data_IF_849574618995
#
_entry.id   IF_849574618995
#
_cell.length_a   1.000
_cell.length_b   1.000
_cell.length_c   1.000
_cell.angle_alpha   90.00
_cell.angle_beta   90.00
_cell.angle_gamma   90.00
#
_symmetry.space_group_name_H-M   'P 1'
#
loop_
_entity.id
_entity.type
_entity.pdbx_description
1 polymer ?
#
# COMPACT_ATOMS: atom_id res chain seq x y z
N UNK A 1 -25.30 -11.94 3.70
CA UNK A 1 -24.94 -10.53 4.27
C UNK A 1 -23.68 -10.53 2.97
N UNK A 2 -23.62 -9.36 2.64
CA UNK A 2 -22.97 -9.10 1.72
C UNK A 2 -21.59 -8.76 1.76
N UNK A 3 -20.43 -9.33 1.10
CA UNK A 3 -19.35 -8.94 0.74
C UNK A 3 -19.14 -7.46 0.41
N UNK A 4 -17.61 -6.93 1.12
CA UNK A 4 -17.29 -5.72 1.10
C UNK A 4 -15.81 -5.78 1.20
N UNK A 5 -15.23 -5.04 -0.07
CA UNK A 5 -13.94 -4.93 -0.09
C UNK A 5 -13.48 -3.71 -0.15
N UNK A 6 -12.86 -2.85 0.44
CA UNK A 6 -12.60 -1.31 0.47
C UNK A 6 -10.74 -1.26 0.21
N UNK A 7 -10.79 -0.84 -0.79
CA UNK A 7 -9.15 -0.72 -1.44
C UNK A 7 -9.19 0.93 -0.82
N UNK A 8 -7.85 1.54 0.22
CA UNK A 8 -7.44 2.42 0.40
C UNK A 8 -6.56 3.11 -0.43
N UNK A 9 -6.43 4.11 -0.76
CA UNK A 9 -5.35 4.86 -1.08
C UNK A 9 -5.10 6.41 -0.73
N UNK A 10 -4.07 7.03 -0.50
CA UNK A 10 -3.77 8.53 -0.06
C UNK A 10 -2.37 8.61 -0.06
N UNK A 11 -1.87 9.42 0.61
CA UNK A 11 -0.19 9.73 0.98
C UNK A 11 0.23 9.25 2.09
N UNK A 12 1.46 8.95 2.23
CA UNK A 12 2.03 8.39 3.62
C UNK A 12 1.56 9.83 4.61
N UNK A 13 1.04 9.50 5.58
CA UNK A 13 0.79 10.17 6.88
C UNK A 13 -0.95 10.67 6.80
N UNK A 14 -1.52 10.59 5.18
CA UNK A 14 -2.95 11.14 5.18
C UNK A 14 -3.95 10.38 6.63
N UNK A 15 -3.03 9.95 7.40
CA UNK A 15 -4.36 8.94 8.07
C UNK A 15 -4.77 7.11 7.21
N UNK A 16 -4.07 6.83 6.25
CA UNK A 16 -5.20 5.50 5.53
C UNK A 16 -4.91 4.29 6.50
N UNK A 17 -3.64 3.98 7.13
CA UNK A 17 -3.13 3.35 8.44
C UNK A 17 -4.10 3.44 9.14
N UNK A 18 -4.50 4.66 9.75
CA UNK A 18 -5.91 4.80 10.65
C UNK A 18 -7.52 4.26 10.29
N UNK A 19 -7.70 4.63 9.45
CA UNK A 19 -8.69 4.17 8.68
C UNK A 19 -8.89 3.13 8.52
N UNK A 20 -8.15 2.03 8.18
CA UNK A 20 -7.51 0.48 7.96
C UNK A 20 -8.04 -0.18 9.59
N UNK A 21 -7.45 0.86 10.59
CA UNK A 21 -7.36 0.09 11.83
C UNK A 21 -8.89 0.40 12.23
N UNK A 22 -9.56 1.14 12.01
CA UNK A 22 -11.36 1.60 12.91
C UNK A 22 -11.82 0.68 11.68
N UNK A 23 -11.86 0.39 10.83
CA UNK A 23 -12.65 -0.31 9.97
C UNK A 23 -12.71 -1.70 10.59
N UNK A 24 -11.26 -2.39 10.79
CA UNK A 24 -10.79 -3.47 11.96
C UNK A 24 -11.90 -3.50 13.00
N UNK A 25 -11.30 -2.38 13.67
CA UNK A 25 -11.75 -2.73 15.49
C UNK A 25 -13.31 -2.17 15.30
N UNK A 26 -13.97 -1.93 14.22
CA UNK A 26 -15.10 -1.20 14.56
C UNK A 26 -16.52 -2.06 13.41
N UNK A 27 -15.84 -2.64 12.65
CA UNK A 27 -16.93 -3.40 11.53
C UNK A 27 -16.08 -4.53 10.92
N UNK A 28 -15.42 -5.19 11.51
CA UNK A 28 -14.80 -6.50 11.38
C UNK A 28 -14.20 -6.60 10.53
N UNK A 29 -13.55 -5.78 9.75
CA UNK A 29 -12.32 -5.88 8.18
C UNK A 29 -11.60 -6.69 8.76
N UNK A 30 -11.43 -7.53 7.91
CA UNK A 30 -9.99 -8.28 7.83
C UNK A 30 -8.57 -7.37 6.67
N UNK A 31 -7.31 -6.85 7.50
CA UNK A 31 -6.95 -5.99 6.78
C UNK A 31 -6.21 -7.31 6.19
N UNK A 32 -5.51 -6.48 4.97
CA UNK A 32 -4.71 -7.08 3.84
C UNK A 32 -3.67 -5.91 2.99
N UNK A 33 -2.81 -6.19 2.56
CA UNK A 33 -1.92 -5.26 1.21
C UNK A 33 -1.11 -6.22 0.54
N UNK A 34 -1.31 -5.13 -0.68
CA UNK A 34 -0.36 -5.71 -2.41
C UNK A 34 0.86 -6.22 -1.68
N UNK A 35 1.31 -5.45 -0.74
CA UNK A 35 2.87 -5.16 -0.07
C UNK A 35 3.00 -6.27 0.66
N UNK A 36 2.05 -7.30 1.04
CA UNK A 36 2.33 -8.20 1.87
C UNK A 36 3.40 -9.52 1.74
N UNK A 37 2.82 -9.95 0.49
CA UNK A 37 3.72 -10.48 -0.63
C UNK A 37 5.11 -9.99 -0.58
N UNK A 38 4.93 -8.82 -1.08
CA UNK A 38 6.48 -8.02 -1.39
C UNK A 38 7.21 -8.12 -0.59
N UNK A 39 7.17 -7.53 0.69
CA UNK A 39 7.86 -8.06 2.45
C UNK A 39 8.48 -9.09 2.45
N UNK A 40 7.48 -9.86 2.07
CA UNK A 40 7.83 -11.69 2.17
C UNK A 40 8.90 -12.02 1.67
N UNK A 41 8.47 -11.47 0.13
CA UNK A 41 10.23 -11.95 -0.92
C UNK A 41 11.21 -11.05 -0.68
N UNK A 42 11.01 -10.25 0.03
CA UNK A 42 12.14 -9.38 0.85
C UNK A 42 12.85 -9.55 1.64
N UNK A 43 11.83 -10.17 2.54
CA UNK A 43 12.40 -10.92 3.81
C UNK A 43 13.24 -11.86 3.68
N UNK A 44 12.74 -13.25 2.80
CA UNK A 44 13.54 -14.14 1.92
C UNK A 44 14.39 -13.74 1.28
N UNK A 45 14.68 -13.13 0.44
CA UNK A 45 15.87 -12.61 -0.59
C UNK A 45 16.90 -12.10 0.84
N UNK A 46 16.81 -10.83 1.36
CA UNK A 46 17.80 -10.45 2.55
C UNK A 46 18.17 -11.27 3.80
N UNK A 47 17.86 -12.14 3.77
CA UNK A 47 17.56 -13.02 5.48
C UNK A 47 16.83 -12.15 6.56
N UNK A 48 16.48 -11.31 6.38
CA UNK A 48 15.02 -10.52 7.19
C UNK A 48 13.97 -10.88 7.48
N UNK A 49 13.57 -10.28 8.80
CA UNK A 49 12.09 -10.63 9.48
C UNK A 49 11.04 -9.77 8.29
N UNK A 50 9.90 -10.21 8.24
CA UNK A 50 8.90 -9.52 8.09
C UNK A 50 8.39 -7.83 8.53
N UNK A 51 8.93 -8.04 10.24
CA UNK A 51 9.06 -6.91 11.25
C UNK A 51 10.39 -5.55 10.88
N UNK A 52 10.93 -6.44 10.71
CA UNK A 52 11.86 -5.25 10.04
C UNK A 52 11.53 -4.11 9.28
N UNK A 53 11.17 -5.41 7.91
CA UNK A 53 10.76 -4.33 6.97
C UNK A 53 9.19 -3.69 6.70
N UNK A 54 8.41 -4.16 7.81
CA UNK A 54 7.33 -3.55 8.46
C UNK A 54 7.15 -2.37 9.37
N UNK A 55 8.01 -2.26 10.32
CA UNK A 55 8.03 -1.58 11.56
C UNK A 55 8.29 -0.11 10.89
N UNK A 56 7.39 1.08 11.53
CA UNK A 56 7.19 2.72 10.63
C UNK A 56 8.51 3.18 10.84
N UNK A 57 9.53 3.43 11.86
CA UNK A 57 10.36 4.13 12.00
C UNK A 57 11.71 3.69 10.99
N UNK A 58 11.67 2.15 10.81
CA UNK A 58 12.76 1.19 10.55
C UNK A 58 13.05 1.49 8.84
N UNK A 59 11.70 1.90 8.16
CA UNK A 59 11.68 1.83 6.79
C UNK A 59 11.76 2.97 6.10
N UNK A 60 12.49 3.85 6.53
CA UNK A 60 13.59 4.74 6.06
C UNK A 60 15.09 5.33 6.68
N UNK A 61 15.51 4.12 7.61
CA UNK A 61 16.24 3.50 8.11
C UNK A 61 17.47 2.90 7.10
N UNK A 62 18.86 3.41 6.90
CA UNK A 62 19.46 2.67 5.74
C UNK A 62 19.93 0.86 6.64
N UNK A 63 19.39 -0.23 6.12
CA UNK A 63 20.04 -1.27 6.68
C UNK A 63 21.46 -1.92 5.94
N UNK A 64 22.46 -2.31 6.66
CA UNK A 64 23.27 -3.08 6.32
C UNK A 64 23.56 -4.40 5.67
N UNK A 65 22.19 -5.20 5.71
CA UNK A 65 21.42 -6.21 5.68
C UNK A 65 21.23 -6.07 3.73
N UNK A 66 20.27 -5.00 3.48
CA UNK A 66 19.83 -4.33 2.67
C UNK A 66 21.33 -3.44 1.30
N UNK A 67 22.33 -4.39 1.51
CA UNK A 67 22.93 -4.03 0.51
C UNK A 67 22.95 -4.80 -1.15
N UNK A 68 23.06 -4.13 -1.93
CA UNK A 68 22.74 -4.48 -3.06
C UNK A 68 24.35 -5.52 -3.87
N UNK A 69 25.15 -5.94 -2.68
CA UNK A 69 25.93 -6.58 -3.62
C UNK A 69 25.73 -8.41 -2.76
N UNK A 70 24.88 -8.54 -1.97
CA UNK A 70 24.01 -9.40 -1.69
C UNK A 70 23.07 -10.17 -2.13
N UNK A 71 22.43 -9.24 -2.99
CA UNK A 71 21.27 -9.57 -3.76
C UNK A 71 21.14 -10.26 -4.58
N UNK A 72 20.14 -10.82 -4.91
CA UNK A 72 19.45 -11.41 -6.76
C UNK A 72 20.37 -11.11 -7.14
N UNK A 73 20.97 -12.02 -8.53
CA UNK A 73 21.56 -11.30 -9.75
C UNK A 73 20.12 -10.92 -10.64
N UNK A 74 18.98 -11.00 -10.21
CA UNK A 74 18.51 -10.87 -11.48
C UNK A 74 17.44 -9.65 -11.43
N UNK A 75 17.27 -9.32 -9.38
CA UNK A 75 16.95 -8.32 -9.04
C UNK A 75 18.12 -7.00 -8.98
N UNK A 76 19.10 -7.14 -8.90
CA UNK A 76 19.93 -6.47 -8.86
C UNK A 76 20.68 -5.84 -10.58
N UNK A 77 20.21 -6.81 -11.64
CA UNK A 77 20.33 -6.54 -12.85
C UNK A 77 19.01 -5.47 -13.34
N UNK A 78 17.93 -6.09 -12.90
CA UNK A 78 16.87 -4.47 -13.16
C UNK A 78 17.03 -3.36 -12.12
N UNK A 79 17.06 -3.40 -11.72
CA UNK A 79 17.83 -2.10 -10.78
C UNK A 79 18.73 -1.44 -11.28
N UNK A 80 19.63 -2.17 -11.51
CA UNK A 80 20.78 -1.47 -12.45
C UNK A 80 20.60 -1.14 -13.52
N UNK A 81 19.93 -1.71 -14.59
CA UNK A 81 19.20 -1.60 -16.04
C UNK A 81 17.83 -0.18 -15.77
N UNK A 82 17.18 0.09 -14.66
CA UNK A 82 16.47 1.07 -14.44
C UNK A 82 16.93 2.25 -14.35
N UNK A 83 18.46 1.92 -13.63
CA UNK A 83 18.91 3.31 -13.41
C UNK A 83 19.98 3.75 -14.27
N UNK A 84 20.10 3.09 -14.69
CA UNK A 84 20.94 3.64 -16.13
C UNK A 84 19.82 4.17 -17.50
N UNK A 85 18.92 3.71 -17.07
CA UNK A 85 17.87 4.19 -18.06
C UNK A 85 17.18 5.81 -17.66
N UNK A 86 17.39 5.87 -16.18
CA UNK A 86 17.70 7.39 -15.55
C UNK A 86 18.45 8.32 -15.65
N UNK A 87 19.34 8.02 -15.83
CA UNK A 87 20.96 8.62 -15.68
C UNK A 87 21.27 9.08 -16.81
N UNK A 88 21.31 10.62 -16.73
CA UNK A 88 21.52 11.39 -18.10
C UNK A 88 22.88 10.80 -18.82
N UNK A 89 23.77 10.08 -18.58
CA UNK A 89 24.91 10.05 -19.14
C UNK A 89 24.89 7.75 -19.04
N UNK A 90 23.31 7.61 -18.92
CA UNK A 90 23.72 6.01 -18.94
C UNK A 90 24.32 5.21 -18.17
N UNK A 91 25.35 5.78 -17.49
CA UNK A 91 26.36 4.95 -16.74
C UNK A 91 25.53 4.40 -15.75
N UNK A 92 26.32 3.00 -15.54
CA UNK A 92 25.71 1.66 -14.58
C UNK A 92 26.32 1.59 -13.25
N UNK A 93 25.41 2.29 -12.34
CA UNK A 93 25.96 2.27 -10.87
C UNK A 93 26.61 0.52 -10.46
N UNK A 94 28.21 0.39 -10.84
CA UNK A 94 27.89 -0.25 -10.02
C UNK A 94 29.40 -0.08 -9.71
N UNK A 95 29.59 1.08 -9.09
CA UNK A 95 31.01 0.49 -8.16
C UNK A 95 31.20 -0.41 -6.90
N UNK A 96 32.19 -0.51 -6.25
CA UNK A 96 32.56 -1.17 -5.42
C UNK A 96 31.43 -0.62 -3.94
N UNK A 97 31.73 0.66 -4.05
CA UNK A 97 30.78 1.62 -3.14
C UNK A 97 29.61 1.75 -3.05
N UNK A 98 28.59 1.56 -4.69
CA UNK A 98 27.47 1.45 -4.35
C UNK A 98 26.55 0.07 -4.26
N UNK A 99 27.74 -0.77 -4.55
CA UNK A 99 27.25 -2.17 -3.99
C UNK A 99 27.21 -2.08 -2.65
N UNK A 100 27.92 -1.95 -1.66
CA UNK A 100 28.15 -1.23 -0.20
C UNK A 100 27.44 -0.82 -0.20
N UNK A 101 27.07 0.03 0.11
CA UNK A 101 26.01 1.31 0.72
C UNK A 101 24.93 0.72 1.36
N UNK A 102 24.62 0.90 2.20
CA UNK A 102 23.33 0.27 2.99
C UNK A 102 21.72 1.30 2.60
N UNK A 103 21.15 0.64 2.26
CA UNK A 103 19.76 1.12 1.70
C UNK A 103 18.68 1.07 2.34
N UNK A 104 17.83 1.41 2.66
CA UNK A 104 16.45 1.30 3.97
C UNK A 104 15.46 0.13 3.07
N UNK A 105 14.87 -0.16 3.67
CA UNK A 105 13.49 -0.75 3.56
C UNK A 105 12.43 -0.44 2.25
N UNK A 106 12.62 0.85 2.45
CA UNK A 106 11.28 1.46 1.69
C UNK A 106 12.02 1.64 -0.12
N UNK A 107 13.48 2.03 0.17
CA UNK A 107 13.99 1.99 -1.24
C UNK A 107 14.00 0.18 -2.24
N UNK A 108 14.27 -0.47 -1.12
CA UNK A 108 14.24 -2.04 -1.76
C UNK A 108 13.28 -2.06 -2.32
N UNK A 109 11.76 -2.11 -1.28
CA UNK A 109 10.56 -2.23 -1.31
C UNK A 109 10.23 -2.07 -2.62
N UNK A 110 10.45 -0.21 -2.90
CA UNK A 110 10.09 0.55 -4.31
C UNK A 110 11.16 -0.53 -5.39
N UNK A 111 12.01 -0.73 -5.62
CA UNK A 111 12.73 -1.50 -6.49
C UNK A 111 12.40 -2.67 -7.02
N UNK A 112 12.10 -3.27 -5.41
CA UNK A 112 11.69 -4.76 -5.84
C UNK A 112 10.47 -4.67 -6.60
N UNK A 113 9.26 -4.05 -5.70
CA UNK A 113 8.02 -3.92 -6.12
C UNK A 113 7.71 -3.68 -8.19
N UNK A 114 8.63 -2.49 -8.01
CA UNK A 114 8.21 -1.97 -9.34
C UNK A 114 9.39 -2.21 -10.71
N UNK A 115 10.23 -2.00 -10.26
CA UNK A 115 11.63 -2.01 -11.60
C UNK A 115 11.81 -3.56 -11.68
N UNK A 116 11.93 -4.51 -10.87
CA UNK A 116 11.70 -6.05 -10.86
C UNK A 116 10.41 -6.25 -10.40
N UNK A 117 9.95 -6.90 -10.17
CA UNK A 117 8.66 -7.35 -10.11
C UNK A 117 7.52 -7.43 -11.07
N UNK A 118 7.01 -6.00 -11.54
CA UNK A 118 6.20 -5.51 -11.94
C UNK A 118 6.81 -5.45 -13.47
N UNK A 119 8.06 -4.96 -13.76
CA UNK A 119 8.58 -5.67 -14.84
C UNK A 119 8.61 -6.73 -15.87
N UNK A 120 8.80 -7.45 -15.10
CA UNK A 120 8.54 -9.23 -15.43
C UNK A 120 7.10 -9.70 -15.55
N UNK A 121 5.91 -9.38 -14.97
CA UNK A 121 4.79 -9.33 -14.92
C UNK A 121 3.66 -8.34 -14.22
N UNK A 122 3.31 -7.07 -14.87
CA UNK A 122 2.25 -6.19 -14.45
C UNK A 122 1.33 -6.69 -13.74
N UNK A 123 0.75 -7.72 -13.74
CA UNK A 123 -0.69 -8.34 -12.28
C UNK A 123 0.11 -8.95 -11.61
N UNK A 124 1.81 -9.08 -11.18
CA UNK A 124 2.02 -9.89 -10.31
C UNK A 124 1.25 -9.74 -8.71
N UNK A 125 1.29 -8.25 -8.23
CA UNK A 125 1.26 -8.05 -6.82
C UNK A 125 -0.58 -8.50 -6.72
N UNK A 126 -1.62 -7.89 -7.71
CA UNK A 126 -2.31 -8.20 -7.91
C UNK A 126 -2.83 -9.43 -8.17
N UNK A 127 -2.37 -10.56 -8.59
CA UNK A 127 -2.24 -11.62 -8.64
C UNK A 127 -2.10 -12.83 -7.24
N UNK A 128 -1.43 -12.20 -6.37
CA UNK A 128 -1.11 -12.90 -4.98
C UNK A 128 -2.05 -11.95 -4.04
N UNK A 129 -2.54 -10.72 -4.04
CA UNK A 129 -3.88 -10.85 -3.31
C UNK A 129 -4.68 -11.62 -3.53
N UNK A 130 -5.60 -11.44 -4.97
CA UNK A 130 -6.52 -12.12 -5.56
C UNK A 130 -6.50 -13.31 -4.51
N UNK A 131 -5.10 -14.54 -4.92
CA UNK A 131 -5.59 -15.88 -4.25
C UNK A 131 -5.48 -15.64 -2.78
N UNK A 132 -4.82 -14.86 -1.79
CA UNK A 132 -5.38 -14.51 -0.41
C UNK A 132 -6.66 -14.27 -0.55
N UNK A 133 -7.18 -13.27 -0.96
CA UNK A 133 -8.71 -12.76 -1.34
C UNK A 133 -9.64 -14.06 -1.11
N UNK A 134 -9.30 -14.54 -1.80
CA UNK A 134 -10.42 -15.98 -2.71
C UNK A 134 -10.18 -17.24 -1.26
N UNK A 135 -8.98 -17.38 -0.66
CA UNK A 135 -8.65 -17.96 0.17
C UNK A 135 -9.47 -17.49 1.96
N UNK A 136 -9.44 -16.52 2.47
CA UNK A 136 -10.48 -16.17 3.14
C UNK A 136 -11.32 -15.83 3.14
N UNK A 137 -11.93 -15.69 2.16
CA UNK A 137 -13.34 -15.66 1.99
C UNK A 137 -13.96 -17.33 1.68
N UNK A 138 -13.40 -18.14 1.46
CA UNK A 138 -12.88 -19.62 1.09
C UNK A 138 -13.87 -19.88 2.99
N UNK A 139 -12.88 -19.38 3.96
CA UNK A 139 -13.08 -19.57 5.32
C UNK A 139 -14.03 -18.71 5.61
N UNK A 140 -15.19 -18.02 5.09
CA UNK A 140 -16.20 -17.34 5.54
C UNK A 140 -15.72 -15.66 6.23
N UNK A 141 -14.50 -15.37 5.75
CA UNK A 141 -14.25 -14.33 5.49
C UNK A 141 -14.91 -13.19 4.48
N UNK A 142 -15.74 -11.95 5.03
CA UNK A 142 -16.48 -11.80 4.21
C UNK A 142 -15.88 -10.11 3.99
N UNK A 143 -15.05 -9.22 4.78
CA UNK A 143 -14.87 -7.91 4.90
C UNK A 143 -13.32 -7.74 4.85
N UNK A 144 -13.45 -6.99 4.08
CA UNK A 144 -11.52 -6.76 3.73
C UNK A 144 -11.52 -5.47 3.64
N UNK A 145 -10.52 -5.13 3.76
CA UNK A 145 -9.48 -3.90 4.08
C UNK A 145 -8.22 -3.64 3.44
N UNK A 146 -8.14 -3.33 2.43
CA UNK A 146 -6.84 -3.37 1.54
C UNK A 146 -6.18 -1.65 1.65
N UNK A 147 -4.91 -1.74 1.97
CA UNK A 147 -4.67 -0.36 2.99
C UNK A 147 -3.74 -0.12 1.71
N UNK A 148 -3.09 -0.18 0.80
CA UNK A 148 -2.25 0.18 0.16
C UNK A 148 -2.32 0.19 -1.63
N UNK A 149 -3.40 0.21 -1.98
CA UNK A 149 -3.69 0.85 -3.48
C UNK A 149 -3.16 2.17 -4.30
N UNK A 150 -2.11 2.00 -4.69
CA UNK A 150 -1.04 2.57 -5.21
C UNK A 150 -1.03 2.70 -7.11
N UNK A 151 -1.67 1.28 -7.42
CA UNK A 151 -1.76 1.79 -8.87
C UNK A 151 -2.77 1.20 -9.39
N UNK A 152 -2.97 1.75 -11.21
CA UNK A 152 -4.29 1.81 -11.69
C UNK A 152 -5.07 0.23 -11.94
N UNK A 153 -4.35 -0.47 -11.92
CA UNK A 153 -4.27 -2.08 -11.89
C UNK A 153 -4.75 -2.61 -10.75
N UNK A 154 -4.00 -2.15 -10.07
CA UNK A 154 -4.95 -2.63 -8.24
C UNK A 154 -6.40 -2.06 -8.26
N UNK A 155 -6.36 -0.68 -8.21
CA UNK A 155 -8.35 -0.73 -8.29
C UNK A 155 -8.66 -0.87 -8.94
N UNK A 156 -8.61 -1.65 -10.46
CA UNK A 156 -9.06 -1.82 -11.10
C UNK A 156 -9.43 -3.70 -10.77
N UNK A 157 -8.50 -4.38 -10.20
CA UNK A 157 -8.73 -5.41 -9.86
C UNK A 157 -9.71 -5.45 -8.75
N UNK A 158 -9.59 -4.54 -7.73
CA UNK A 158 -10.16 -5.01 -6.84
C UNK A 158 -11.84 -4.46 -7.26
N UNK A 159 -12.17 -3.53 -7.87
CA UNK A 159 -13.51 -3.08 -8.69
C UNK A 159 -14.21 -4.48 -9.23
N UNK A 160 -13.61 -5.26 -10.33
CA UNK A 160 -13.53 -6.17 -10.66
C UNK A 160 -13.74 -7.35 -9.76
N UNK A 161 -13.38 -6.99 -8.37
CA UNK A 161 -14.02 -8.32 -7.23
C UNK A 161 -15.04 -7.59 -6.41
N UNK A 162 -15.88 -6.83 -7.28
CA UNK A 162 -16.77 -5.91 -6.86
C UNK A 162 -16.61 -5.12 -5.27
N UNK A 163 -15.30 -4.52 -5.31
CA UNK A 163 -14.75 -3.86 -4.15
C UNK A 163 -15.02 -2.22 -4.66
N UNK A 164 -14.63 -1.23 -3.55
CA UNK A 164 -14.46 -0.06 -3.94
C UNK A 164 -13.25 0.56 -3.50
N UNK A 165 -12.86 1.97 -3.82
CA UNK A 165 -11.84 2.61 -3.49
C UNK A 165 -12.13 4.00 -2.84
N UNK A 166 -11.39 4.00 -1.79
CA UNK A 166 -11.28 4.95 -0.55
C UNK A 166 -10.31 5.97 -0.88
N UNK A 167 -10.26 7.17 -0.68
CA UNK A 167 -9.15 8.51 -0.77
C UNK A 167 -9.67 8.66 0.35
N UNK A 168 -8.27 8.35 1.30
CA UNK A 168 -7.88 9.45 2.67
C UNK A 168 -7.05 10.62 2.07
N UNK A 169 -7.57 12.04 2.64
CA UNK A 169 -6.95 13.24 3.01
C UNK A 169 -6.56 13.73 3.50
N UNK A 170 -5.50 14.82 3.70
CA UNK A 170 -4.94 15.47 4.98
C UNK A 170 -4.17 16.45 4.42
N UNK A 171 -5.00 17.60 5.10
CA UNK A 171 -4.43 19.52 4.45
C UNK A 171 -3.46 19.45 4.67
N UNK A 172 -2.32 19.81 4.09
CA UNK A 172 -0.97 20.20 4.15
C UNK A 172 -0.04 18.62 4.36
N UNK A 173 -0.69 17.48 3.79
CA UNK A 173 0.55 16.03 3.26
C UNK A 173 0.31 15.95 2.09
N UNK A 174 1.27 16.29 1.31
CA UNK A 174 1.60 16.15 -0.27
C UNK A 174 2.71 15.13 -0.55
N UNK A 175 2.66 13.67 0.31
CA UNK A 175 3.40 13.23 0.14
C UNK A 175 5.65 13.07 -0.05
N UNK A 176 5.73 13.93 0.63
CA UNK A 176 6.99 14.23 0.73
C UNK A 176 7.92 13.41 1.55
N UNK A 177 7.83 12.36 1.97
CA UNK A 177 8.37 11.46 2.51
C UNK A 177 8.74 10.29 1.65
N UNK A 178 7.71 10.23 0.46
CA UNK A 178 7.92 8.73 -0.58
C UNK A 178 8.89 8.85 -1.96
N UNK A 179 9.44 10.66 -1.90
CA UNK A 179 10.64 10.26 -3.07
C UNK A 179 10.46 10.82 -4.25
N UNK A 180 8.88 10.99 -4.42
CA UNK A 180 8.34 11.11 -6.26
C UNK A 180 8.72 10.02 -6.80
N UNK A 181 8.45 8.71 -6.07
CA UNK A 181 8.35 7.43 -6.81
C UNK A 181 7.25 7.39 -7.71
N UNK A 182 6.95 6.60 -8.40
CA UNK A 182 6.27 6.77 -9.41
C UNK A 182 4.78 5.58 -8.49
N UNK A 183 5.40 4.32 -7.44
CA UNK A 183 4.34 4.26 -6.48
C UNK A 183 3.83 4.91 -5.25
N UNK A 184 4.48 6.40 -5.16
CA UNK A 184 3.85 7.42 -4.58
C UNK A 184 2.28 7.62 -5.18
N UNK A 185 1.48 8.44 -4.46
CA UNK A 185 -0.09 8.50 -4.56
C UNK A 185 -0.98 9.19 -3.76
N UNK A 186 -1.87 10.15 -4.23
CA UNK A 186 -2.86 11.15 -3.31
C UNK A 186 -4.00 10.22 -3.64
N UNK A 187 -4.08 9.03 -4.46
CA UNK A 187 -4.99 8.44 -4.89
C UNK A 187 -6.59 8.82 -5.95
N UNK A 188 -6.30 10.44 -5.85
CA UNK A 188 -7.30 10.50 -7.00
C UNK A 188 -7.53 10.05 -8.52
N UNK A 189 -6.28 9.62 -9.04
CA UNK A 189 -6.35 9.36 -10.32
C UNK A 189 -7.38 8.15 -10.54
N UNK A 190 -7.51 7.18 -9.52
CA UNK A 190 -8.37 6.17 -9.45
C UNK A 190 -9.51 6.79 -9.20
N UNK A 191 -10.04 7.66 -9.11
CA UNK A 191 -11.42 8.34 -9.16
C UNK A 191 -12.27 7.26 -8.09
N UNK A 192 -12.05 7.62 -7.03
CA UNK A 192 -12.86 6.89 -5.22
C UNK A 192 -13.71 7.32 -5.44
N UNK A 193 -14.77 5.88 -5.08
CA UNK A 193 -16.23 5.94 -4.85
C UNK A 193 -16.36 7.35 -3.46
N UNK A 194 -15.54 6.96 -2.83
CA UNK A 194 -15.75 7.75 -1.54
C UNK A 194 -14.27 8.52 -0.61
N UNK A 195 -14.42 9.76 -0.62
CA UNK A 195 -13.43 10.67 0.32
C UNK A 195 -13.64 10.77 1.35
N UNK A 196 -12.41 10.27 2.03
CA UNK A 196 -12.40 10.52 3.87
C UNK A 196 -11.40 11.58 3.64
N UNK A 197 -11.90 12.73 4.41
CA UNK A 197 -11.12 14.35 4.80
C UNK A 197 -10.63 14.35 6.43
N UNK A 198 -9.46 13.78 6.64
CA UNK A 198 -8.94 13.69 7.99
C UNK A 198 -8.22 15.05 8.24
N UNK A 199 -9.52 15.64 9.03
CA UNK A 199 -9.29 16.96 8.99
C UNK A 199 -9.28 17.57 10.75
N UNK A 200 -9.67 16.68 11.48
CA UNK A 200 -9.39 16.79 13.03
C UNK A 200 -8.62 15.65 13.73
N UNK A 201 -9.88 15.09 14.67
CA UNK A 201 -9.20 14.25 16.13
C UNK A 201 -9.62 12.76 15.10
N UNK A 202 -9.03 11.67 15.72
CA UNK A 202 -8.63 10.20 15.49
C UNK A 202 -10.82 9.66 15.56
N UNK A 203 -11.33 10.45 16.25
CA UNK A 203 -12.93 10.13 16.70
C UNK A 203 -13.58 10.94 15.79
N UNK A 204 -13.03 12.14 15.10
CA UNK A 204 -13.98 12.91 14.15
C UNK A 204 -13.69 11.69 12.74
N UNK A 205 -12.70 11.12 12.63
CA UNK A 205 -11.91 10.02 11.89
C UNK A 205 -12.95 9.04 11.74
N UNK A 206 -13.40 8.65 12.72
CA UNK A 206 -13.78 7.26 13.51
C UNK A 206 -15.19 7.64 12.72
N UNK A 207 -16.18 9.00 13.15
CA UNK A 207 -17.12 9.02 12.86
C UNK A 207 -17.54 9.15 10.72
N UNK A 208 -16.29 9.91 10.82
CA UNK A 208 -16.39 9.81 9.27
C UNK A 208 -16.52 8.55 8.47
N UNK A 209 -15.73 7.43 8.85
CA UNK A 209 -15.34 6.20 8.30
C UNK A 209 -16.54 5.47 8.17
N UNK A 210 -17.34 5.28 9.81
CA UNK A 210 -18.26 4.78 9.96
C UNK A 210 -19.51 4.91 9.53
N UNK A 211 -19.71 6.22 9.04
CA UNK A 211 -20.79 6.55 8.60
C UNK A 211 -21.04 6.61 7.41
N UNK A 212 -19.42 6.80 6.42
CA UNK A 212 -19.68 6.31 4.95
C UNK A 212 -19.98 4.76 4.58
N UNK A 213 -19.59 4.01 5.57
CA UNK A 213 -19.08 2.49 5.52
C UNK A 213 -21.09 2.21 6.01
N UNK A 214 -21.39 2.43 6.84
CA UNK A 214 -22.95 2.66 6.82
C UNK A 214 -23.86 2.61 5.71
N UNK A 215 -23.42 3.70 5.00
CA UNK A 215 -24.37 4.51 4.35
C UNK A 215 -23.77 3.50 3.10
N UNK A 216 -22.81 2.96 2.90
CA UNK A 216 -23.10 1.94 1.85
C UNK A 216 -23.35 0.88 1.80
N UNK A 217 -23.35 0.51 3.24
CA UNK A 217 -23.77 -0.91 3.06
C UNK A 217 -25.25 -1.29 3.41
N UNK A 218 -26.18 -0.21 3.95
CA UNK A 218 -27.32 0.08 3.60
C UNK A 218 -28.11 0.84 2.25
N UNK A 219 -26.91 1.24 1.44
CA UNK A 219 -27.89 2.21 0.16
C UNK A 219 -28.29 3.37 0.55
N UNK A 220 -27.65 3.76 1.72
CA UNK A 220 -28.41 5.07 2.74
C UNK A 220 -27.41 6.58 1.73
N UNK A 221 -28.73 7.47 1.31
CA UNK A 221 -27.77 8.82 1.29
C UNK A 221 -26.54 8.92 2.58
N UNK A 222 -25.38 8.82 2.23
CA UNK A 222 -23.90 9.33 3.19
C UNK A 222 -24.82 11.01 3.92
N UNK A 223 -25.56 11.76 3.54
CA UNK A 223 -25.87 12.89 4.00
C UNK A 223 -27.22 12.69 4.64
N UNK A 224 -28.09 11.86 5.00
CA UNK A 224 -29.09 11.66 5.52
C UNK A 224 -28.59 10.88 7.12
N UNK A 225 -27.22 10.65 7.36
CA UNK A 225 -26.87 9.92 8.52
C UNK A 225 -26.12 10.73 9.41
N UNK A 226 -26.59 10.37 11.10
CA UNK A 226 -25.94 10.80 11.46
C UNK A 226 -25.63 10.22 12.57
N UNK A 227 -23.87 10.02 12.62
CA UNK A 227 -23.69 9.15 13.49
C UNK A 227 -22.85 9.82 14.88
N UNK A 228 -23.33 9.81 15.53
CA UNK A 228 -23.27 9.97 17.09
C UNK A 228 -21.67 8.89 17.89
N UNK A 229 -20.74 9.62 18.07
CA UNK A 229 -19.81 8.41 18.74
C UNK A 229 -19.65 9.21 19.86
N UNK A 230 -20.66 8.26 21.06
CA UNK A 230 -20.40 8.48 22.42
C UNK A 230 -19.27 7.78 23.22
N UNK A 231 -19.23 9.02 24.54
CA UNK A 231 -18.00 8.90 24.94
C UNK A 231 -18.20 7.87 25.85
#
# INVERSE_FOLDING_TARGET
MKQHIIGLSGWAGSGKDTVADLLVAHAHFRKLAFADALRAEVADAFGLTLKELATPHLKSTPNTALRMRGAPRDFLAAVVLSLSVAAPDHRTPLSDEWLDLPRTPRQILQWWGTEYRRSQHGRYWTRALLSRLVEYQRNGEKRFVITDVRFDNEADTLRTAGGTIWQVTRPGYCGEGENAHVSATNGTRFQPEAVIANLHDVRHLQGLVLTEFIARDFGLDRASIRFAVNA
#
